data_IF_495882744699
#
_entry.id   IF_495882744699
#
_cell.length_a   1.000
_cell.length_b   1.000
_cell.length_c   1.000
_cell.angle_alpha   90.00
_cell.angle_beta   90.00
_cell.angle_gamma   90.00
#
_symmetry.space_group_name_H-M   'P 1'
#
loop_
_entity.id
_entity.type
_entity.pdbx_description
1 polymer ?
#
# COMPACT_ATOMS: atom_id res chain seq x y z
N UNK A 1 -27.11 14.03 -19.41
CA UNK A 1 -27.11 15.20 -18.24
C UNK A 1 -28.19 15.50 -17.66
N UNK A 2 -27.88 16.27 -16.32
CA UNK A 2 -29.48 16.89 -15.60
C UNK A 2 -28.96 18.30 -15.11
N UNK A 3 -27.77 19.46 -16.16
CA UNK A 3 -27.75 20.45 -16.02
C UNK A 3 -28.57 20.96 -16.44
N UNK A 4 -29.62 21.92 -15.80
CA UNK A 4 -30.83 22.97 -16.85
C UNK A 4 -30.54 23.59 -18.17
N UNK A 5 -29.94 24.41 -17.98
CA UNK A 5 -28.52 24.83 -19.34
C UNK A 5 -28.31 24.38 -20.18
N UNK A 6 -27.70 22.63 -19.70
CA UNK A 6 -27.59 22.35 -20.99
C UNK A 6 -28.66 21.34 -21.62
N UNK A 7 -29.42 20.77 -20.57
CA UNK A 7 -30.62 20.44 -21.08
C UNK A 7 -31.26 21.40 -22.28
N UNK A 8 -31.81 22.83 -21.84
CA UNK A 8 -32.23 23.56 -22.75
C UNK A 8 -31.01 24.05 -24.26
N UNK A 9 -30.01 23.95 -24.07
CA UNK A 9 -28.98 24.39 -25.32
C UNK A 9 -29.72 22.35 -26.17
N UNK A 10 -29.70 21.63 -25.47
CA UNK A 10 -30.01 20.17 -26.64
C UNK A 10 -31.66 21.07 -27.04
N UNK A 11 -31.70 21.19 -26.18
CA UNK A 11 -33.64 21.45 -26.99
C UNK A 11 -33.79 22.60 -28.09
N UNK A 12 -32.96 23.57 -27.62
CA UNK A 12 -32.89 24.77 -28.47
C UNK A 12 -32.28 24.16 -30.36
N UNK A 13 -30.53 23.43 -29.48
CA UNK A 13 -29.73 22.98 -31.05
C UNK A 13 -30.87 21.91 -32.17
N UNK A 14 -31.79 21.28 -31.29
CA UNK A 14 -33.16 20.21 -32.20
C UNK A 14 -33.83 20.94 -32.76
N UNK A 15 -34.25 22.32 -32.65
CA UNK A 15 -35.18 23.51 -33.60
C UNK A 15 -33.91 23.79 -34.26
N UNK A 16 -32.48 23.75 -34.77
CA UNK A 16 -32.36 24.61 -35.07
C UNK A 16 -31.36 23.64 -36.46
N UNK A 17 -30.07 23.80 -36.05
CA UNK A 17 -29.17 22.74 -36.88
C UNK A 17 -28.65 21.52 -36.58
N UNK A 18 -29.20 21.08 -34.96
CA UNK A 18 -28.89 20.00 -34.79
C UNK A 18 -27.21 19.85 -34.29
N UNK A 19 -26.52 21.11 -34.13
CA UNK A 19 -25.09 21.12 -34.03
C UNK A 19 -25.32 21.55 -32.34
N UNK A 20 -24.36 21.13 -31.87
CA UNK A 20 -23.52 21.49 -30.46
C UNK A 20 -22.27 21.29 -29.96
N UNK A 21 -21.54 22.33 -29.43
CA UNK A 21 -20.53 22.74 -28.96
C UNK A 21 -20.19 21.54 -27.49
N UNK A 22 -19.39 20.79 -27.64
CA UNK A 22 -19.76 20.17 -26.32
C UNK A 22 -17.65 20.05 -25.82
N UNK A 23 -17.89 20.98 -24.66
CA UNK A 23 -16.35 21.15 -24.34
C UNK A 23 -16.32 20.24 -22.80
N UNK A 24 -15.30 20.03 -22.36
CA UNK A 24 -14.77 19.71 -21.15
C UNK A 24 -14.61 20.34 -19.72
N UNK A 25 -14.88 20.31 -18.75
CA UNK A 25 -14.75 20.66 -17.57
C UNK A 25 -13.84 20.47 -16.86
N UNK A 26 -12.68 21.41 -16.32
CA UNK A 26 -11.26 20.87 -15.66
C UNK A 26 -11.73 20.89 -14.41
N UNK A 27 -12.72 20.81 -13.48
CA UNK A 27 -13.08 20.29 -12.51
C UNK A 27 -15.38 20.13 -12.14
N UNK A 28 -15.49 18.89 -12.46
CA UNK A 28 -17.01 18.13 -12.63
C UNK A 28 -17.72 19.13 -11.26
N UNK A 29 -17.07 19.21 -9.93
CA UNK A 29 -17.44 19.73 -9.04
C UNK A 29 -18.32 21.01 -9.12
N UNK A 30 -17.86 21.87 -9.88
CA UNK A 30 -18.01 22.81 -9.79
C UNK A 30 -19.48 22.97 -11.14
N UNK A 31 -20.86 23.52 -10.03
CA UNK A 31 -22.02 23.72 -10.59
C UNK A 31 -22.39 24.44 -11.88
N UNK A 32 -21.98 25.64 -11.66
CA UNK A 32 -21.62 26.70 -13.18
C UNK A 32 -20.39 27.05 -13.51
N UNK A 33 -19.66 26.57 -14.26
CA UNK A 33 -18.43 26.45 -14.69
C UNK A 33 -18.70 27.95 -15.64
N UNK A 34 -17.24 28.90 -15.15
CA UNK A 34 -17.29 29.94 -15.72
C UNK A 34 -15.92 29.63 -17.17
N UNK A 35 -15.59 30.36 -18.24
CA UNK A 35 -14.52 29.97 -18.84
C UNK A 35 -13.76 29.48 -18.79
N UNK A 36 -12.85 29.80 -17.36
CA UNK A 36 -11.38 29.51 -16.61
C UNK A 36 -11.80 28.23 -16.46
N UNK A 37 -13.07 27.32 -16.26
CA UNK A 37 -13.29 26.43 -15.37
C UNK A 37 -13.21 25.42 -16.70
N UNK A 38 -13.28 25.77 -17.88
CA UNK A 38 -13.39 24.77 -19.35
C UNK A 38 -12.02 24.67 -19.87
N UNK A 39 -11.87 23.24 -20.57
CA UNK A 39 -10.85 23.29 -21.49
C UNK A 39 -11.64 24.40 -22.72
N UNK A 40 -10.29 24.58 -23.12
CA UNK A 40 -10.43 25.41 -24.18
C UNK A 40 -10.74 24.57 -25.69
N UNK A 41 -10.39 23.62 -26.04
CA UNK A 41 -10.26 22.44 -27.36
C UNK A 41 -11.94 22.13 -26.87
N UNK A 42 -12.61 21.88 -27.56
CA UNK A 42 -13.71 21.05 -27.86
C UNK A 42 -14.06 20.38 -29.18
N UNK A 43 -15.36 19.84 -28.81
CA UNK A 43 -15.98 18.66 -30.05
C UNK A 43 -17.01 19.64 -30.57
N UNK A 44 -17.14 20.33 -31.83
CA UNK A 44 -18.84 20.10 -32.54
C UNK A 44 -19.10 18.90 -33.26
N UNK A 45 -20.42 19.14 -32.56
CA UNK A 45 -20.79 17.50 -32.63
C UNK A 45 -22.46 17.69 -33.25
N UNK A 46 -23.02 16.77 -34.11
CA UNK A 46 -24.52 16.64 -34.39
C UNK A 46 -24.95 15.48 -33.33
N UNK A 47 -26.32 16.30 -33.22
CA UNK A 47 -27.49 15.20 -31.93
C UNK A 47 -27.94 14.88 -32.77
N UNK A 48 -27.97 13.17 -32.99
CA UNK A 48 -28.53 11.94 -33.84
C UNK A 48 -29.72 11.81 -32.84
N UNK A 49 -29.85 11.39 -31.81
CA UNK A 49 -31.08 11.10 -30.99
C UNK A 49 -31.17 11.43 -29.36
N UNK A 50 -32.02 11.84 -28.95
CA UNK A 50 -32.30 12.38 -27.43
C UNK A 50 -33.31 11.44 -27.00
N UNK A 51 -33.30 11.24 -25.38
CA UNK A 51 -34.13 10.16 -25.02
C UNK A 51 -34.39 10.67 -23.64
N UNK A 52 -35.57 10.64 -23.49
CA UNK A 52 -35.77 10.96 -21.79
C UNK A 52 -35.46 9.64 -20.64
N UNK A 53 -34.15 10.22 -19.88
CA UNK A 53 -34.33 8.89 -18.86
C UNK A 53 -35.02 9.62 -17.28
N UNK A 54 -35.18 8.69 -16.19
CA UNK A 54 -35.69 9.09 -15.08
C UNK A 54 -34.49 10.35 -14.65
N UNK A 55 -35.37 10.94 -13.73
CA UNK A 55 -35.38 11.85 -12.87
C UNK A 55 -34.96 12.86 -13.65
N UNK A 56 -35.52 13.46 -15.01
CA UNK A 56 -35.12 14.38 -16.12
C UNK A 56 -34.27 14.48 -16.15
N UNK A 57 -33.70 13.63 -16.48
CA UNK A 57 -32.15 13.78 -17.24
C UNK A 57 -32.06 13.19 -18.96
N UNK A 58 -31.40 13.92 -19.58
CA UNK A 58 -31.37 13.46 -21.36
C UNK A 58 -30.59 12.51 -21.27
N UNK A 59 -30.54 11.86 -22.04
CA UNK A 59 -29.48 10.67 -22.80
C UNK A 59 -29.46 11.26 -23.99
N UNK A 60 -28.47 11.11 -24.72
CA UNK A 60 -28.18 12.38 -26.47
C UNK A 60 -27.19 11.53 -26.77
N UNK A 61 -27.51 11.31 -27.76
CA UNK A 61 -26.59 10.52 -29.05
C UNK A 61 -25.75 11.55 -29.79
N UNK A 62 -24.73 11.63 -29.69
CA UNK A 62 -24.17 12.86 -30.41
C UNK A 62 -22.82 11.99 -31.52
N UNK A 63 -22.93 12.27 -32.65
CA UNK A 63 -21.55 12.35 -33.63
C UNK A 63 -20.88 13.29 -33.89
N UNK A 64 -19.49 13.48 -33.13
CA UNK A 64 -18.27 14.23 -33.24
C UNK A 64 -17.96 14.56 -34.76
N UNK A 65 -18.22 15.93 -34.93
CA UNK A 65 -18.07 16.05 -36.63
C UNK A 65 -16.04 16.62 -36.62
N UNK A 66 -16.02 17.52 -35.63
CA UNK A 66 -14.73 18.84 -35.88
C UNK A 66 -14.69 19.53 -34.60
N UNK A 67 -12.94 19.77 -34.62
CA UNK A 67 -12.47 20.08 -33.18
C UNK A 67 -12.36 21.78 -33.63
N UNK A 68 -13.01 22.24 -32.12
CA UNK A 68 -12.87 23.51 -32.47
C UNK A 68 -12.67 24.09 -30.59
N UNK A 69 -11.64 25.50 -31.37
CA UNK A 69 -11.23 26.01 -29.76
C UNK A 69 -12.44 27.26 -29.65
N UNK A 70 -12.63 27.26 -28.09
CA UNK A 70 -13.66 28.61 -27.78
C UNK A 70 -12.94 29.54 -28.07
N UNK A 71 -13.74 30.27 -28.02
CA UNK A 71 -13.40 31.59 -28.60
C UNK A 71 -13.69 32.65 -27.28
N UNK A 72 -14.89 32.57 -27.38
CA UNK A 72 -15.54 33.32 -26.38
C UNK A 72 -16.85 33.03 -26.12
N UNK A 73 -17.35 32.47 -24.36
CA UNK A 73 -18.27 32.15 -24.11
C UNK A 73 -19.55 33.72 -23.51
N UNK A 74 -20.75 33.41 -24.09
CA UNK A 74 -21.70 33.92 -23.45
C UNK A 74 -22.52 33.30 -22.80
N UNK A 75 -22.57 34.05 -21.90
CA UNK A 75 -23.75 33.03 -20.92
C UNK A 75 -25.56 33.96 -20.88
N UNK A 76 -25.92 33.40 -21.79
CA UNK A 76 -27.18 33.31 -22.32
C UNK A 76 -28.37 33.26 -20.86
N UNK A 77 -29.59 33.87 -21.13
CA UNK A 77 -30.48 34.06 -20.34
C UNK A 77 -31.15 32.72 -19.97
N UNK A 78 -30.98 31.78 -20.69
CA UNK A 78 -31.33 30.70 -20.80
C UNK A 78 -30.08 29.34 -20.87
N UNK A 79 -29.29 29.22 -21.71
CA UNK A 79 -28.13 28.44 -22.01
C UNK A 79 -26.98 29.54 -22.34
N UNK A 80 -26.02 28.36 -22.29
CA UNK A 80 -24.76 29.14 -22.72
C UNK A 80 -24.24 28.77 -24.44
N UNK A 81 -24.15 29.91 -25.03
CA UNK A 81 -23.49 29.96 -26.19
C UNK A 81 -22.31 30.34 -26.14
N UNK A 82 -21.67 30.05 -27.42
CA UNK A 82 -19.88 29.98 -27.42
C UNK A 82 -20.01 30.37 -28.87
N UNK A 83 -18.92 31.00 -28.98
CA UNK A 83 -18.51 31.29 -30.55
C UNK A 83 -16.66 30.36 -30.23
N UNK A 84 -17.12 29.95 -31.51
CA UNK A 84 -15.58 28.54 -31.35
C UNK A 84 -15.03 28.63 -32.88
N UNK A 85 -13.85 28.55 -33.25
CA UNK A 85 -12.80 28.15 -34.23
C UNK A 85 -12.93 27.03 -34.36
N UNK A 86 -12.99 26.59 -35.25
CA UNK A 86 -12.99 24.82 -35.93
C UNK A 86 -11.02 24.83 -36.35
N UNK A 87 -10.75 23.98 -35.54
CA UNK A 87 -9.42 23.78 -35.57
C UNK A 87 -9.22 22.35 -37.23
N UNK A 88 -8.76 23.13 -38.26
CA UNK A 88 -7.92 22.32 -39.21
C UNK A 88 -7.08 21.09 -38.74
N UNK A 89 -7.07 19.75 -38.97
CA UNK A 89 -6.13 18.95 -38.87
C UNK A 89 -4.86 19.21 -39.82
N UNK A 90 -3.95 19.19 -39.50
CA UNK A 90 -2.54 19.46 -40.00
C UNK A 90 -2.24 18.25 -41.00
N UNK A 91 -2.22 18.34 -42.05
CA UNK A 91 -2.19 16.94 -43.03
C UNK A 91 -0.46 16.80 -43.08
N UNK A 92 -0.38 16.22 -42.56
CA UNK A 92 1.48 15.83 -41.88
C UNK A 92 1.69 14.78 -42.66
N UNK A 93 2.61 15.37 -44.23
CA UNK A 93 2.58 14.02 -45.05
C UNK A 93 3.95 13.48 -44.46
N UNK A 94 3.99 12.02 -43.68
CA UNK A 94 5.01 11.53 -43.51
C UNK A 94 5.35 10.79 -44.57
N UNK A 95 5.96 9.96 -45.12
CA UNK A 95 6.61 8.97 -45.58
C UNK A 95 5.69 7.61 -45.35
N UNK A 96 5.68 6.63 -46.23
CA UNK A 96 4.56 5.37 -46.15
C UNK A 96 5.92 4.69 -45.42
N UNK A 97 7.02 4.57 -45.29
CA UNK A 97 8.13 3.84 -44.52
C UNK A 97 8.01 4.31 -42.98
N UNK A 98 7.78 5.36 -42.53
CA UNK A 98 7.56 5.98 -41.04
C UNK A 98 6.60 5.75 -40.48
N UNK A 99 5.24 6.13 -41.64
CA UNK A 99 3.79 5.02 -41.11
C UNK A 99 4.04 3.86 -40.78
N UNK A 100 4.84 3.07 -41.79
CA UNK A 100 4.53 1.63 -41.40
C UNK A 100 5.27 0.80 -39.98
N UNK A 101 6.03 2.02 -39.84
CA UNK A 101 6.93 1.64 -38.70
C UNK A 101 6.22 2.04 -37.32
N UNK A 102 5.56 3.18 -37.73
CA UNK A 102 4.80 3.51 -36.58
C UNK A 102 3.55 2.61 -36.10
N UNK A 103 3.08 2.19 -37.15
CA UNK A 103 1.59 0.98 -37.26
C UNK A 103 2.12 -0.37 -36.46
N UNK A 104 3.72 -0.54 -36.92
CA UNK A 104 3.75 -1.67 -36.32
C UNK A 104 4.46 -1.35 -35.18
N UNK A 105 4.68 -0.33 -34.37
CA UNK A 105 4.95 0.00 -32.79
C UNK A 105 4.29 0.25 -32.73
N UNK A 106 2.84 0.98 -32.63
CA UNK A 106 1.72 1.14 -32.17
C UNK A 106 0.79 -0.01 -31.44
N UNK A 107 0.64 -1.06 -32.71
CA UNK A 107 0.48 -2.69 -32.65
C UNK A 107 0.90 -3.47 -31.85
N UNK A 108 2.09 -3.26 -31.60
CA UNK A 108 3.02 -4.02 -30.75
C UNK A 108 2.38 -3.43 -29.41
N UNK A 109 2.69 -2.02 -28.87
CA UNK A 109 2.53 -1.81 -27.94
C UNK A 109 1.46 -2.19 -27.56
N UNK A 110 0.15 -1.57 -28.20
CA UNK A 110 -1.26 -2.09 -27.92
C UNK A 110 -1.49 -3.30 -27.90
N UNK A 111 -0.48 -4.46 -28.37
CA UNK A 111 -0.74 -6.12 -28.01
C UNK A 111 -0.29 -6.32 -26.61
N UNK A 112 1.05 -5.61 -26.09
CA UNK A 112 1.37 -5.96 -24.78
C UNK A 112 0.56 -5.70 -23.86
N UNK A 113 -0.05 -4.25 -24.12
CA UNK A 113 -1.32 -3.49 -23.35
C UNK A 113 -2.85 -4.51 -23.27
N UNK A 114 -2.97 -4.91 -24.17
CA UNK A 114 -4.03 -6.02 -23.96
C UNK A 114 -4.17 -7.41 -23.13
N UNK A 115 -2.40 -7.40 -23.27
CA UNK A 115 -1.67 -8.95 -22.63
C UNK A 115 -1.92 -8.68 -20.76
N UNK A 116 -1.45 -7.64 -20.60
CA UNK A 116 -1.99 -6.97 -19.31
C UNK A 116 -3.19 -7.17 -19.03
N UNK A 117 -4.30 -6.53 -19.66
CA UNK A 117 -5.23 -5.75 -19.26
C UNK A 117 -5.82 -7.19 -19.87
N UNK A 118 -6.39 -8.23 -19.06
CA UNK A 118 -7.03 -8.96 -18.64
C UNK A 118 -8.05 -9.08 -19.04
N UNK A 119 -9.31 -7.70 -18.93
CA UNK A 119 -10.61 -7.11 -18.91
C UNK A 119 -10.89 -7.17 -20.54
N UNK A 120 -10.00 -7.04 -21.17
CA UNK A 120 -10.19 -6.83 -22.97
C UNK A 120 -10.90 -7.83 -23.66
N UNK A 121 -11.97 -7.77 -24.50
CA UNK A 121 -12.63 -8.36 -25.22
C UNK A 121 -11.92 -9.19 -26.41
N UNK A 122 -11.17 -9.97 -26.39
CA UNK A 122 -10.17 -10.95 -27.41
C UNK A 122 -10.69 -10.47 -29.02
N UNK A 123 -11.85 -10.48 -29.60
CA UNK A 123 -12.37 -10.38 -30.28
C UNK A 123 -12.27 -8.67 -30.51
N UNK A 124 -12.55 -7.88 -29.77
CA UNK A 124 -12.33 -6.00 -30.31
C UNK A 124 -11.03 -6.12 -30.80
N UNK A 125 -9.88 -6.95 -29.79
CA UNK A 125 -8.17 -6.59 -29.90
C UNK A 125 -8.18 -7.42 -31.08
N UNK A 126 -9.23 -8.23 -31.57
CA UNK A 126 -8.10 -8.57 -32.92
C UNK A 126 -8.36 -7.66 -34.42
N UNK A 127 -9.89 -7.35 -34.30
CA UNK A 127 -10.12 -6.29 -34.86
C UNK A 127 -9.65 -4.87 -34.97
N UNK A 128 -9.01 -4.32 -33.91
CA UNK A 128 -7.91 -3.55 -33.87
C UNK A 128 -7.06 -3.55 -34.37
N UNK A 129 -6.32 -5.03 -34.38
CA UNK A 129 -5.33 -5.10 -34.40
C UNK A 129 -5.20 -5.29 -36.12
N UNK A 130 -6.11 -5.50 -36.55
CA UNK A 130 -6.40 -5.98 -38.23
C UNK A 130 -6.43 -4.38 -39.48
N UNK A 131 -6.57 -3.49 -38.48
CA UNK A 131 -6.61 -2.03 -38.81
C UNK A 131 -4.78 -1.38 -39.61
N UNK A 132 -5.26 -1.61 -40.68
CA UNK A 132 -3.82 -1.32 -41.46
C UNK A 132 -3.54 0.65 -41.91
N UNK A 133 -4.69 0.78 -41.79
CA UNK A 133 -4.47 2.95 -41.36
C UNK A 133 -4.25 2.76 -39.71
N UNK A 134 -2.48 3.65 -40.19
CA UNK A 134 -2.14 4.14 -38.38
C UNK A 134 -3.33 5.49 -38.30
N UNK A 135 -3.60 6.35 -38.89
CA UNK A 135 -4.52 7.38 -38.27
C UNK A 135 -5.38 6.85 -37.88
N UNK A 136 -6.53 5.69 -38.59
CA UNK A 136 -7.87 4.99 -37.69
C UNK A 136 -7.58 4.12 -36.57
N UNK A 137 -6.17 3.36 -36.68
CA UNK A 137 -5.62 2.85 -35.55
C UNK A 137 -5.41 3.88 -34.32
N UNK A 138 -4.92 4.80 -34.43
CA UNK A 138 -4.39 5.65 -32.84
C UNK A 138 -6.07 6.27 -32.58
N UNK A 139 -6.81 6.50 -33.59
CA UNK A 139 -7.80 7.42 -33.30
C UNK A 139 -9.21 6.23 -32.61
N UNK A 140 -8.92 4.87 -33.28
CA UNK A 140 -9.71 3.55 -32.28
C UNK A 140 -8.72 3.10 -30.95
N UNK A 141 -7.95 3.17 -30.89
CA UNK A 141 -7.35 3.03 -29.43
C UNK A 141 -7.75 3.67 -28.70
N UNK A 142 -7.40 4.76 -29.07
CA UNK A 142 -8.10 5.75 -27.84
C UNK A 142 -9.39 6.43 -27.54
N UNK A 143 -10.85 5.49 -28.41
CA UNK A 143 -11.59 5.32 -27.73
C UNK A 143 -12.13 3.94 -27.12
N UNK A 144 -11.45 3.06 -27.42
CA UNK A 144 -11.60 1.81 -26.80
C UNK A 144 -11.25 1.61 -25.62
N UNK A 145 -9.72 2.36 -25.17
CA UNK A 145 -9.16 2.06 -23.65
C UNK A 145 -9.65 2.70 -22.77
N UNK A 146 -9.82 2.04 -21.62
CA UNK A 146 -10.43 3.20 -20.70
C UNK A 146 -9.75 4.19 -20.20
N UNK A 147 -9.45 5.22 -21.06
CA UNK A 147 -8.76 6.59 -20.56
C UNK A 147 -9.69 7.18 -19.33
N UNK A 148 -8.79 8.19 -18.63
CA UNK A 148 -9.09 9.32 -17.44
C UNK A 148 -9.76 10.60 -18.40
N UNK A 149 -10.66 11.48 -18.50
CA UNK A 149 -10.82 11.91 -19.06
C UNK A 149 -9.67 13.30 -19.32
N UNK A 150 -8.80 13.14 -18.36
CA UNK A 150 -7.66 14.55 -18.47
C UNK A 150 -7.12 13.55 -19.90
N UNK A 151 -6.91 12.60 -19.91
CA UNK A 151 -5.63 11.84 -21.11
C UNK A 151 -6.67 11.86 -22.69
N UNK A 152 -7.96 11.47 -22.68
CA UNK A 152 -8.69 11.65 -23.22
C UNK A 152 -9.18 13.30 -24.23
N UNK A 153 -8.46 14.24 -22.93
CA UNK A 153 -8.69 15.92 -23.13
C UNK A 153 -7.38 16.03 -24.15
N UNK A 154 -5.89 15.28 -23.23
CA UNK A 154 -4.90 15.82 -23.66
C UNK A 154 -4.85 14.99 -25.37
N UNK A 155 -5.31 13.93 -25.73
CA UNK A 155 -5.49 13.01 -27.11
C UNK A 155 -6.30 14.77 -28.18
N UNK A 156 -7.50 15.26 -26.92
CA UNK A 156 -8.36 16.13 -27.62
C UNK A 156 -7.50 16.94 -28.53
N UNK A 157 -6.52 17.52 -27.74
CA UNK A 157 -6.14 19.26 -27.52
C UNK A 157 -5.00 19.16 -29.00
N UNK A 158 -4.34 17.64 -29.21
CA UNK A 158 -3.65 17.61 -30.12
C UNK A 158 -3.75 17.58 -31.80
N UNK A 159 -3.60 18.88 -31.94
CA UNK A 159 -4.13 19.02 -33.53
C UNK A 159 -2.84 18.24 -34.58
N UNK A 160 -1.86 17.86 -34.48
CA UNK A 160 -1.17 17.20 -35.45
C UNK A 160 -1.03 15.60 -35.02
N UNK A 161 -0.92 14.79 -35.87
CA UNK A 161 -1.39 13.55 -35.75
C UNK A 161 -0.13 12.88 -35.12
N UNK A 162 1.34 13.09 -35.62
CA UNK A 162 2.62 12.91 -34.65
C UNK A 162 2.66 13.01 -32.93
N UNK A 163 1.91 14.20 -32.70
CA UNK A 163 1.60 14.49 -31.40
C UNK A 163 0.87 13.63 -30.25
N UNK A 164 -0.71 13.06 -31.36
CA UNK A 164 -1.75 12.30 -30.62
C UNK A 164 -1.20 10.92 -30.80
N UNK A 165 -0.06 10.55 -32.09
CA UNK A 165 0.38 9.07 -31.46
C UNK A 165 1.56 9.52 -30.49
N UNK A 166 2.56 10.50 -30.33
CA UNK A 166 3.37 10.33 -29.21
C UNK A 166 2.41 9.75 -27.55
N UNK A 167 1.21 11.08 -27.27
CA UNK A 167 0.81 11.25 -26.33
C UNK A 167 0.10 9.59 -26.14
N UNK A 168 -0.54 9.05 -26.79
CA UNK A 168 -0.89 7.76 -26.98
C UNK A 168 0.01 6.58 -26.26
N UNK A 169 0.85 6.99 -26.91
CA UNK A 169 2.42 5.77 -26.85
C UNK A 169 2.95 6.29 -25.26
N UNK A 170 2.78 7.20 -24.95
CA UNK A 170 3.15 7.62 -23.55
C UNK A 170 2.14 7.11 -22.94
N UNK A 171 0.85 7.75 -22.95
CA UNK A 171 -0.50 6.78 -22.17
C UNK A 171 -0.36 5.49 -21.94
N UNK A 172 -0.50 4.60 -23.21
CA UNK A 172 -0.21 3.07 -23.48
C UNK A 172 0.79 2.60 -22.07
N UNK A 173 2.09 3.04 -22.62
CA UNK A 173 3.40 2.55 -21.68
C UNK A 173 3.34 2.68 -20.19
N UNK A 174 3.17 3.69 -19.91
CA UNK A 174 2.50 4.47 -18.68
C UNK A 174 1.40 3.31 -17.91
N UNK A 175 0.84 2.97 -18.69
CA UNK A 175 -0.37 2.15 -18.08
C UNK A 175 -0.02 0.42 -17.81
N UNK A 176 0.21 0.09 -19.13
CA UNK A 176 1.78 -1.20 -19.04
C UNK A 176 2.51 -1.27 -17.39
N UNK A 177 3.23 -0.36 -17.51
CA UNK A 177 3.83 0.01 -16.21
C UNK A 177 2.92 -0.30 -15.01
N UNK A 178 1.99 0.53 -14.97
CA UNK A 178 1.29 0.75 -13.73
C UNK A 178 0.54 -0.75 -13.33
N UNK A 179 0.42 -1.37 -14.93
CA UNK A 179 -0.23 -2.72 -14.64
C UNK A 179 0.74 -3.93 -14.13
N UNK A 180 1.70 -4.17 -14.70
CA UNK A 180 2.94 -4.28 -14.06
C UNK A 180 3.28 -4.45 -12.51
N UNK A 181 3.44 -3.27 -12.39
CA UNK A 181 3.74 -2.82 -10.83
C UNK A 181 2.44 -3.57 -10.41
N UNK A 182 1.29 -3.28 -10.18
CA UNK A 182 0.30 -3.74 -9.39
C UNK A 182 0.45 -5.09 -9.21
N UNK A 183 0.25 -6.21 -10.50
CA UNK A 183 0.34 -7.73 -10.47
C UNK A 183 1.68 -7.76 -9.44
N UNK A 184 3.12 -7.44 -9.58
CA UNK A 184 3.72 -7.57 -8.50
C UNK A 184 3.82 -7.70 -7.00
N UNK A 185 3.00 -6.53 -7.22
CA UNK A 185 2.45 -5.90 -5.74
C UNK A 185 1.59 -6.52 -5.00
N UNK A 186 0.40 -7.35 -5.89
CA UNK A 186 -0.15 -8.54 -5.46
C UNK A 186 0.35 -9.58 -5.25
N UNK A 187 0.89 -10.23 -6.11
CA UNK A 187 1.70 -11.45 -5.78
C UNK A 187 2.81 -11.35 -4.73
N UNK A 188 3.26 -9.98 -4.51
CA UNK A 188 4.11 -10.27 -2.86
C UNK A 188 3.30 -9.97 -1.57
N UNK A 189 1.98 -9.57 -2.05
CA UNK A 189 1.13 -9.96 -0.44
C UNK A 189 0.23 -10.96 -0.64
N UNK A 190 0.23 -11.67 -1.53
CA UNK A 190 -0.42 -13.44 -1.94
C UNK A 190 0.76 -13.96 -0.83
N UNK A 191 1.90 -13.98 -1.23
CA UNK A 191 2.88 -14.83 -0.42
C UNK A 191 2.83 -14.51 0.50
N UNK A 192 2.83 -13.22 1.57
CA UNK A 192 3.43 -13.06 2.56
C UNK A 192 2.11 -13.03 3.43
N UNK A 193 0.71 -12.93 2.41
CA UNK A 193 -0.66 -13.92 3.70
C UNK A 193 -0.04 -15.53 3.70
N UNK A 194 0.22 -16.09 2.45
CA UNK A 194 0.10 -17.38 2.82
C UNK A 194 1.03 -18.01 2.91
N UNK A 195 2.45 -17.37 3.30
CA UNK A 195 3.32 -17.44 4.02
C UNK A 195 2.75 -17.30 5.92
N UNK A 196 1.99 -16.24 6.03
CA UNK A 196 1.45 -16.10 7.46
C UNK A 196 0.34 -17.10 7.76
N UNK A 197 -0.10 -17.32 6.87
CA UNK A 197 -1.32 -18.32 6.71
C UNK A 197 -0.73 -19.90 7.58
N UNK A 198 0.33 -20.40 6.78
CA UNK A 198 1.04 -21.76 6.80
C UNK A 198 1.76 -21.26 8.31
N UNK A 199 2.36 -20.61 8.28
CA UNK A 199 2.74 -20.05 10.11
C UNK A 199 2.04 -20.13 10.93
N UNK A 200 0.98 -19.70 10.95
CA UNK A 200 -0.55 -19.98 11.75
C UNK A 200 -0.76 -21.38 12.11
N UNK A 201 -1.08 -22.17 10.52
CA UNK A 201 -1.69 -23.37 10.59
C UNK A 201 -0.60 -24.44 11.30
N UNK A 202 0.90 -24.21 11.48
CA UNK A 202 2.17 -24.99 11.78
C UNK A 202 2.12 -24.86 13.18
N UNK A 203 1.89 -23.45 13.90
CA UNK A 203 2.01 -23.27 15.51
C UNK A 203 0.37 -23.83 15.92
N UNK A 204 -0.53 -24.13 15.30
CA UNK A 204 -1.48 -24.28 16.00
C UNK A 204 -1.89 -25.81 15.83
N UNK A 205 -1.00 -26.52 14.94
CA UNK A 205 -0.77 -28.23 14.95
C UNK A 205 0.29 -28.33 15.91
N UNK A 206 1.40 -27.67 16.30
CA UNK A 206 2.39 -27.71 17.32
C UNK A 206 1.58 -27.68 18.91
N UNK A 207 0.57 -26.76 19.31
CA UNK A 207 -0.06 -26.58 19.93
C UNK A 207 -1.09 -27.84 20.58
N UNK A 208 -1.51 -28.07 19.59
CA UNK A 208 -2.33 -29.57 19.24
C UNK A 208 -1.42 -30.64 19.73
N UNK A 209 -0.12 -30.91 18.97
CA UNK A 209 0.67 -31.71 19.77
C UNK A 209 1.30 -31.52 20.79
N UNK A 210 1.54 -30.78 21.35
CA UNK A 210 1.98 -30.09 23.31
C UNK A 210 0.57 -30.64 23.86
N UNK A 211 -0.40 -30.34 23.42
CA UNK A 211 -1.58 -30.78 24.59
C UNK A 211 -1.68 -32.24 24.59
N UNK A 212 -1.53 -32.96 23.32
CA UNK A 212 -1.45 -34.39 23.25
C UNK A 212 -1.01 -35.10 23.85
N UNK A 213 0.90 -34.58 23.87
CA UNK A 213 2.15 -35.00 24.82
C UNK A 213 1.84 -34.51 25.85
N UNK A 214 1.12 -33.68 26.87
CA UNK A 214 1.01 -32.95 27.93
C UNK A 214 1.99 -32.26 28.21
N UNK A 215 2.42 -31.79 27.78
CA UNK A 215 3.52 -30.45 27.76
C UNK A 215 2.94 -29.14 27.77
N UNK A 216 1.69 -28.99 28.29
CA UNK A 216 0.89 -27.59 28.45
C UNK A 216 1.56 -26.89 29.64
N UNK A 217 1.54 -27.34 30.84
CA UNK A 217 1.93 -27.29 31.83
C UNK A 217 3.61 -25.90 32.18
N UNK A 218 4.17 -26.59 30.70
CA UNK A 218 5.54 -26.28 31.42
C UNK A 218 5.59 -24.59 30.45
N UNK A 219 4.96 -24.51 29.02
CA UNK A 219 4.59 -23.44 27.93
C UNK A 219 3.61 -22.10 28.86
N UNK A 220 2.97 -22.93 30.08
CA UNK A 220 1.64 -21.89 31.10
C UNK A 220 2.88 -21.52 31.81
N UNK A 221 3.52 -22.17 32.80
CA UNK A 221 4.45 -21.96 33.81
C UNK A 221 5.83 -20.63 33.28
N UNK A 222 6.17 -21.07 32.24
CA UNK A 222 7.45 -20.25 31.43
C UNK A 222 6.57 -18.95 31.42
N UNK A 223 5.12 -18.53 30.77
CA UNK A 223 4.63 -17.46 30.53
C UNK A 223 4.59 -16.61 31.85
N UNK A 224 3.80 -17.46 32.67
CA UNK A 224 3.80 -16.71 34.34
C UNK A 224 5.00 -16.46 34.57
N UNK A 225 6.15 -17.09 34.53
CA UNK A 225 7.56 -16.78 35.28
C UNK A 225 8.26 -15.37 34.29
N UNK A 226 7.71 -15.45 32.75
CA UNK A 226 7.97 -14.25 32.16
C UNK A 226 7.24 -12.58 32.91
N UNK A 227 5.79 -12.93 33.26
CA UNK A 227 5.39 -11.83 33.40
C UNK A 227 5.94 -11.69 35.39
N UNK A 228 6.64 -12.32 35.67
CA UNK A 228 6.94 -12.09 37.30
C UNK A 228 8.11 -11.48 37.16
N UNK A 229 9.12 -12.26 35.98
CA UNK A 229 10.44 -11.34 36.09
C UNK A 229 10.42 -9.94 35.48
N UNK A 230 9.41 -9.56 34.46
CA UNK A 230 9.09 -8.36 33.96
C UNK A 230 8.91 -7.30 35.44
N UNK A 231 8.29 -7.77 36.62
CA UNK A 231 7.64 -7.46 37.51
C UNK A 231 8.98 -7.32 38.94
N UNK A 232 9.64 -8.03 38.38
CA UNK A 232 10.79 -7.75 39.36
C UNK A 232 11.38 -6.89 39.49
N UNK A 233 11.97 -6.42 40.59
CA UNK A 233 12.77 -5.20 41.22
C UNK A 233 14.08 -5.68 41.36
N UNK A 234 14.99 -5.79 40.05
CA UNK A 234 15.93 -6.58 40.38
C UNK A 234 17.17 -5.63 39.67
N UNK A 235 18.85 -6.12 40.03
CA UNK A 235 19.90 -5.68 39.21
C UNK A 235 19.31 -6.05 37.74
N UNK A 236 19.70 -5.17 36.61
CA UNK A 236 19.90 -5.76 35.27
C UNK A 236 20.66 -6.85 34.75
N UNK A 237 21.87 -6.90 35.09
CA UNK A 237 22.61 -8.34 35.24
C UNK A 237 21.48 -9.70 35.42
N UNK A 238 21.15 -9.47 36.46
CA UNK A 238 20.13 -10.60 37.26
C UNK A 238 18.78 -10.72 36.42
N UNK A 239 18.34 -9.56 35.94
CA UNK A 239 16.84 -9.59 35.37
C UNK A 239 17.34 -10.44 33.67
N UNK A 240 18.58 -10.07 32.84
CA UNK A 240 18.78 -10.89 32.08
C UNK A 240 19.22 -12.09 32.40
N UNK A 241 19.99 -12.68 33.22
CA UNK A 241 19.84 -14.20 33.69
C UNK A 241 19.09 -14.99 33.75
N UNK A 242 17.78 -14.40 34.68
CA UNK A 242 16.73 -14.83 34.80
C UNK A 242 15.67 -14.92 33.76
N UNK A 243 15.86 -14.26 32.08
CA UNK A 243 15.10 -13.97 31.11
C UNK A 243 15.48 -15.14 30.83
N UNK A 244 17.05 -15.35 30.38
CA UNK A 244 17.55 -16.48 29.73
C UNK A 244 17.41 -17.79 29.94
N UNK A 245 17.22 -17.88 31.47
CA UNK A 245 16.74 -19.62 32.55
C UNK A 245 15.65 -19.30 32.01
N UNK A 246 14.63 -18.81 31.93
CA UNK A 246 12.81 -18.84 31.62
C UNK A 246 12.73 -19.49 29.77
N UNK A 247 13.45 -18.94 29.18
CA UNK A 247 13.74 -18.83 27.95
C UNK A 247 14.20 -20.58 27.37
N UNK A 248 15.33 -20.99 28.37
CA UNK A 248 16.03 -21.87 28.37
C UNK A 248 14.98 -23.04 29.09
N UNK A 249 14.19 -23.28 30.13
CA UNK A 249 13.22 -23.58 30.83
C UNK A 249 12.19 -23.93 29.59
N UNK A 250 11.41 -23.28 28.75
CA UNK A 250 10.89 -23.12 28.25
C UNK A 250 11.06 -24.28 26.88
N UNK A 251 11.86 -24.21 26.43
CA UNK A 251 12.92 -24.88 25.39
C UNK A 251 12.39 -26.75 26.19
N UNK A 252 13.00 -27.07 27.49
CA UNK A 252 13.26 -28.63 28.06
C UNK A 252 11.59 -28.86 28.34
N UNK A 253 11.50 -30.02 27.53
CA UNK A 253 9.67 -30.84 27.86
C UNK A 253 9.96 -30.86 29.29
N UNK A 254 8.62 -31.40 29.54
CA UNK A 254 7.65 -31.47 31.17
C UNK A 254 8.86 -32.91 31.66
N UNK A 255 8.90 -33.68 30.89
CA UNK A 255 9.80 -34.75 31.32
C UNK A 255 11.02 -35.32 31.71
N UNK A 256 11.77 -34.07 31.75
CA UNK A 256 13.66 -33.70 31.56
C UNK A 256 13.50 -33.38 33.19
N UNK A 257 14.55 -34.29 34.00
CA UNK A 257 15.03 -33.97 35.46
C UNK A 257 15.31 -32.33 35.32
N UNK A 258 16.25 -32.08 34.03
CA UNK A 258 16.93 -31.10 33.62
C UNK A 258 15.71 -29.83 34.19
N UNK A 259 14.06 -29.57 33.55
CA UNK A 259 13.09 -28.94 33.80
C UNK A 259 13.00 -28.95 35.06
N UNK A 260 13.19 -29.24 36.22
CA UNK A 260 12.69 -29.35 37.55
C UNK A 260 13.60 -28.83 38.20
N UNK A 261 14.60 -29.07 38.10
CA UNK A 261 15.83 -27.83 38.68
C UNK A 261 16.13 -26.87 38.02
N UNK A 262 15.77 -26.03 37.07
CA UNK A 262 15.66 -25.30 36.03
C UNK A 262 14.35 -24.21 36.79
N UNK A 263 12.94 -25.09 37.20
CA UNK A 263 12.11 -24.28 37.69
C UNK A 263 12.38 -24.40 39.01
N UNK A 264 13.03 -24.79 40.11
CA UNK A 264 13.00 -24.57 41.45
C UNK A 264 14.23 -23.24 41.20
N UNK A 265 15.21 -23.51 40.59
CA UNK A 265 16.40 -22.08 40.25
C UNK A 265 15.70 -20.58 39.83
N UNK A 266 14.44 -20.85 39.04
CA UNK A 266 13.95 -19.59 38.60
C UNK A 266 12.93 -19.07 39.69
N UNK A 267 11.99 -20.20 40.15
CA UNK A 267 11.24 -19.43 41.62
C UNK A 267 12.00 -19.02 42.22
N UNK A 268 13.28 -19.46 42.98
CA UNK A 268 14.63 -19.17 43.58
C UNK A 268 14.42 -17.69 43.65
N UNK A 269 15.33 -17.52 42.32
CA UNK A 269 15.50 -16.37 41.77
C UNK A 269 14.55 -15.14 41.99
N UNK A 270 13.05 -15.63 41.55
CA UNK A 270 12.01 -14.59 42.06
C UNK A 270 11.43 -14.67 43.30
N UNK A 271 12.01 -14.43 44.25
CA UNK A 271 11.41 -15.09 45.64
C UNK A 271 12.35 -14.13 46.49
N UNK A 272 13.55 -13.75 45.86
CA UNK A 272 14.71 -13.19 46.57
C UNK A 272 14.91 -11.76 46.74
N UNK A 273 14.73 -11.04 47.68
CA UNK A 273 14.39 -9.55 48.03
C UNK A 273 15.36 -8.52 47.48
N UNK A 274 15.70 -8.88 46.39
CA UNK A 274 16.92 -7.93 45.55
C UNK A 274 17.10 -6.22 45.85
N UNK A 275 16.07 -6.14 46.39
CA UNK A 275 15.94 -4.78 46.99
C UNK A 275 16.24 -4.52 48.49
N UNK A 276 16.55 -5.31 49.19
CA UNK A 276 16.53 -5.47 51.06
C UNK A 276 17.94 -5.87 50.85
N UNK A 277 18.70 -5.21 51.46
CA UNK A 277 20.05 -4.98 51.96
C UNK A 277 20.05 -4.79 53.88
N UNK A 278 20.81 -5.30 54.28
CA UNK A 278 20.75 -5.25 55.75
C UNK A 278 22.57 -4.49 55.68
N UNK A 279 22.44 -4.11 56.90
CA UNK A 279 23.66 -2.79 57.02
C UNK A 279 24.62 -4.12 58.01
N UNK A 280 25.50 -4.09 57.37
CA UNK A 280 27.10 -4.47 57.86
C UNK A 280 27.12 -4.34 58.99
N UNK A 281 27.43 -5.72 59.81
CA UNK A 281 28.11 -5.28 61.36
C UNK A 281 29.11 -5.30 61.44
N UNK A 282 30.06 -4.15 61.81
CA UNK A 282 31.22 -3.58 61.83
C UNK A 282 32.12 -3.90 62.73
N UNK A 283 30.80 -4.27 63.52
CA UNK A 283 31.85 -4.78 65.62
C UNK A 283 32.38 -5.59 65.16
N UNK A 284 33.78 -6.15 65.33
CA UNK A 284 34.29 -6.91 65.10
C UNK A 284 34.64 -8.20 66.55
N UNK A 285 34.35 -6.85 67.58
CA UNK A 285 34.21 -7.89 68.93
C UNK A 285 33.01 -8.45 69.40
N UNK A 286 32.12 -8.02 68.29
CA UNK A 286 30.69 -8.89 68.54
C UNK A 286 31.18 -9.97 67.35
N UNK A 287 31.52 -10.18 66.53
CA UNK A 287 32.05 -10.89 66.38
C UNK A 287 32.72 -12.18 66.59
N UNK A 288 33.65 -11.67 67.13
CA UNK A 288 34.42 -12.57 67.98
C UNK A 288 33.67 -13.67 68.86
N UNK A 289 32.71 -12.59 69.63
CA UNK A 289 31.90 -13.63 70.78
C UNK A 289 31.27 -13.99 70.36
N UNK A 290 30.61 -14.08 69.17
CA UNK A 290 29.86 -15.27 68.45
C UNK A 290 29.82 -16.25 68.29
N UNK A 291 31.63 -16.31 68.02
CA UNK A 291 31.97 -17.44 66.98
C UNK A 291 32.77 -18.20 68.13
N UNK A 292 33.15 -17.40 69.20
CA UNK A 292 33.79 -18.17 70.60
C UNK A 292 32.24 -18.88 71.67
N UNK A 293 30.97 -18.10 71.00
CA UNK A 293 30.17 -18.96 71.63
C UNK A 293 29.66 -19.89 70.51
N UNK A 294 29.66 -19.89 70.03
CA UNK A 294 28.75 -21.09 68.83
C UNK A 294 30.25 -22.51 68.72
N UNK A 295 31.57 -21.82 68.78
CA UNK A 295 32.47 -22.62 68.29
C UNK A 295 33.53 -22.77 69.76
N UNK A 296 33.89 -23.94 69.85
CA UNK A 296 35.25 -24.03 71.19
C UNK A 296 36.74 -24.60 70.88
N UNK A 297 37.50 -24.13 70.87
CA UNK A 297 38.99 -23.71 70.66
C UNK A 297 39.45 -23.27 69.26
N UNK A 298 38.39 -22.16 68.67
CA UNK A 298 38.93 -21.63 67.17
C UNK A 298 39.68 -20.51 67.29
N UNK A 299 40.23 -20.33 68.67
CA UNK A 299 41.09 -19.22 68.63
C UNK A 299 42.47 -18.47 67.37
N UNK A 300 42.86 -20.09 66.93
CA UNK A 300 43.86 -19.85 65.69
C UNK A 300 43.06 -19.65 64.38
N UNK A 301 42.04 -20.05 64.10
CA UNK A 301 41.19 -19.64 63.28
C UNK A 301 40.41 -18.01 63.23
N UNK A 302 39.81 -17.77 64.39
CA UNK A 302 39.46 -15.88 64.81
C UNK A 302 40.96 -15.35 64.34
N UNK A 303 42.31 -15.83 64.45
CA UNK A 303 43.15 -14.89 64.26
C UNK A 303 43.25 -14.57 62.43
N UNK A 304 43.33 -15.78 61.91
CA UNK A 304 43.06 -16.25 60.75
C UNK A 304 41.81 -14.87 59.75
N UNK A 305 41.14 -14.80 60.65
CA UNK A 305 39.60 -14.05 60.30
C UNK A 305 39.89 -12.17 60.41
N UNK A 306 40.51 -12.11 61.49
CA UNK A 306 40.77 -10.85 61.84
C UNK A 306 42.05 -10.17 61.39
N UNK A 307 42.97 -11.13 61.09
CA UNK A 307 44.35 -10.54 60.31
C UNK A 307 43.95 -9.87 58.92
N UNK A 308 44.64 -8.73 58.36
CA UNK A 308 43.94 -8.14 57.07
C UNK A 308 45.13 -9.04 56.37
N UNK A 309 44.07 -9.57 55.08
CA UNK A 309 44.31 -10.19 53.65
C UNK A 309 45.70 -9.41 53.01
N UNK A 310 46.79 -10.11 52.94
CA UNK A 310 47.24 -9.61 51.73
C UNK A 310 46.90 -8.95 50.84
N UNK A 311 45.13 -9.26 50.49
CA UNK A 311 44.58 -8.35 49.34
C UNK A 311 44.36 -6.98 49.67
N UNK A 312 43.94 -6.93 50.80
CA UNK A 312 43.39 -5.72 51.74
C UNK A 312 44.38 -4.82 51.90
N UNK A 313 45.65 -5.13 51.97
CA UNK A 313 46.69 -4.15 52.13
C UNK A 313 46.99 -3.43 50.25
N UNK A 314 46.35 -4.13 49.36
CA UNK A 314 46.58 -3.26 48.33
C UNK A 314 45.40 -2.40 47.66
N UNK A 315 44.60 -2.44 48.22
CA UNK A 315 43.30 -0.70 47.59
C UNK A 315 43.49 0.16 48.85
N UNK A 316 44.21 0.67 49.87
CA UNK A 316 45.06 1.52 50.44
C UNK A 316 45.68 2.64 49.46
#
# INVERSE_FOLDING_TARGET
MSRKKSIRAIEEAMTKDQRIFLITQKDPKVEEPSEDDLYKIGTVAMIKQVAKAPKDMLRVLVEGMERAELMQLEDGTSYLEAEVDVLEQEEENLPDTVKEAMLLSMRELFSVYCKENQKMNQEQVRQTLEIDDITYLVNHISVNIPLTFKQRQQILESTSFSERYEILGVILSNEIEVMRLRTEIQEKVKQRIDKNQRDYILREQLKLIREELGEDDTVSDGDHFMQEAEKLQAPKEIKERLIKEIRRFKSLGYNNSESSVSRGYIETLLKLPWEKSSRDNRNLDKASQILEADHYGLEKVCLLYTSPSPRDRQKS
#
